data_IF_828490284724
#
_entry.id   IF_828490284724
#
_cell.length_a   1.000
_cell.length_b   1.000
_cell.length_c   1.000
_cell.angle_alpha   90.00
_cell.angle_beta   90.00
_cell.angle_gamma   90.00
#
_symmetry.space_group_name_H-M   'P 1'
#
loop_
_entity.id
_entity.type
_entity.pdbx_description
1 polymer ?
#
# COMPACT_ATOMS: atom_id res chain seq x y z
N UNK A 1 18.11 -30.04 6.52
CA UNK A 1 18.38 -29.99 5.54
C UNK A 1 19.24 -28.65 5.19
N UNK A 2 20.43 -28.22 4.73
CA UNK A 2 21.06 -26.97 4.22
C UNK A 2 21.15 -26.89 2.72
N UNK A 3 20.35 -25.80 2.51
CA UNK A 3 20.34 -25.18 0.89
C UNK A 3 21.65 -24.68 0.65
N UNK A 4 22.75 -25.80 -0.10
CA UNK A 4 23.94 -25.11 -0.77
C UNK A 4 23.83 -24.21 -2.07
N UNK A 5 24.22 -23.15 -1.42
CA UNK A 5 23.93 -21.94 -2.62
C UNK A 5 25.58 -22.09 -3.16
N UNK A 6 25.69 -22.32 -4.80
CA UNK A 6 26.88 -22.22 -5.26
C UNK A 6 26.75 -21.34 -6.59
N UNK A 7 28.07 -20.00 -5.95
CA UNK A 7 28.23 -19.40 -7.26
C UNK A 7 29.01 -20.39 -8.52
N UNK A 8 28.32 -20.01 -9.56
CA UNK A 8 29.04 -20.96 -11.04
C UNK A 8 30.78 -20.24 -11.31
N UNK A 9 31.54 -20.49 -12.34
CA UNK A 9 32.60 -19.73 -12.47
C UNK A 9 32.16 -18.33 -13.01
N UNK A 10 31.04 -17.79 -13.63
CA UNK A 10 30.42 -16.45 -13.95
C UNK A 10 30.11 -15.90 -12.93
N UNK A 11 30.15 -15.99 -11.85
CA UNK A 11 29.73 -15.38 -10.14
C UNK A 11 28.30 -15.30 -10.31
N UNK A 12 27.03 -16.26 -10.88
CA UNK A 12 26.04 -16.16 -10.79
C UNK A 12 25.58 -17.58 -10.15
N UNK A 13 24.22 -17.09 -9.43
CA UNK A 13 24.23 -18.12 -8.36
C UNK A 13 22.65 -19.23 -9.27
N UNK A 14 22.97 -20.09 -9.12
CA UNK A 14 22.56 -21.59 -9.54
C UNK A 14 21.67 -22.44 -8.60
N UNK A 15 20.12 -22.52 -8.93
CA UNK A 15 19.53 -22.85 -7.78
C UNK A 15 18.56 -24.18 -8.91
N UNK A 16 18.56 -25.46 -8.37
CA UNK A 16 17.41 -26.43 -9.40
C UNK A 16 17.87 -26.95 -10.86
N UNK A 17 19.36 -26.81 -10.62
CA UNK A 17 19.97 -27.13 -12.16
C UNK A 17 19.26 -26.42 -13.36
N UNK A 18 19.69 -24.79 -13.01
CA UNK A 18 19.23 -23.66 -13.75
C UNK A 18 18.09 -23.45 -13.96
N UNK A 19 17.21 -24.04 -13.26
CA UNK A 19 15.53 -23.19 -13.28
C UNK A 19 15.57 -21.88 -12.73
N UNK A 20 16.31 -21.78 -11.97
CA UNK A 20 16.53 -20.54 -11.43
C UNK A 20 17.56 -20.39 -11.42
N UNK A 21 18.26 -18.69 -12.12
CA UNK A 21 19.51 -18.38 -12.35
C UNK A 21 19.42 -17.00 -11.85
N UNK A 22 20.16 -16.40 -10.70
CA UNK A 22 20.27 -14.71 -10.37
C UNK A 22 21.98 -14.74 -10.77
N UNK A 23 21.97 -13.39 -11.97
CA UNK A 23 22.92 -12.96 -12.44
C UNK A 23 23.64 -11.65 -11.82
N UNK A 24 24.88 -11.57 -11.68
CA UNK A 24 25.46 -10.36 -11.48
C UNK A 24 25.20 -9.12 -11.19
N UNK A 25 24.32 -8.73 -12.43
CA UNK A 25 23.75 -8.08 -12.76
C UNK A 25 22.19 -7.69 -12.14
N UNK A 26 21.88 -8.43 -11.75
CA UNK A 26 20.68 -8.50 -10.83
C UNK A 26 19.39 -9.04 -11.80
N UNK A 27 19.85 -9.83 -12.77
CA UNK A 27 18.82 -10.21 -13.47
C UNK A 27 18.39 -11.39 -12.84
N UNK A 28 16.90 -11.69 -13.16
CA UNK A 28 16.51 -12.83 -12.84
C UNK A 28 15.88 -13.70 -13.61
N UNK A 29 16.36 -15.12 -14.20
CA UNK A 29 15.37 -16.03 -15.14
C UNK A 29 15.05 -17.03 -14.42
N UNK A 30 13.50 -17.20 -14.55
CA UNK A 30 13.15 -18.66 -13.81
C UNK A 30 12.22 -19.19 -15.25
N UNK A 31 12.15 -20.20 -15.17
CA UNK A 31 11.88 -20.92 -15.93
C UNK A 31 9.88 -21.00 -15.61
N UNK A 32 9.57 -21.05 -14.19
CA UNK A 32 8.16 -21.11 -14.10
C UNK A 32 7.88 -20.37 -13.06
N UNK A 33 7.29 -19.21 -12.98
CA UNK A 33 6.62 -18.05 -11.44
C UNK A 33 5.63 -19.20 -10.96
N UNK A 34 4.76 -19.43 -10.15
CA UNK A 34 3.86 -19.95 -9.33
C UNK A 34 3.40 -19.34 -8.18
N UNK A 35 2.67 -18.70 -7.97
CA UNK A 35 2.24 -17.58 -7.13
C UNK A 35 0.73 -17.99 -6.61
N UNK A 36 0.82 -17.77 -5.23
CA UNK A 36 -0.54 -17.88 -4.75
C UNK A 36 -1.14 -16.62 -5.35
N UNK A 37 -3.14 -17.44 -5.93
CA UNK A 37 -4.00 -16.45 -5.76
C UNK A 37 -4.39 -15.20 -4.63
N UNK A 38 -5.25 -14.16 -5.04
CA UNK A 38 -5.35 -13.48 -3.96
C UNK A 38 -4.26 -12.17 -3.00
N UNK A 39 -2.88 -12.70 -4.08
CA UNK A 39 -2.03 -11.93 -3.37
C UNK A 39 -1.62 -10.47 -4.32
N UNK A 40 -0.34 -11.25 -5.16
CA UNK A 40 -0.10 -10.36 -6.39
C UNK A 40 -0.58 -10.93 -7.71
N UNK A 41 -1.59 -11.95 -7.92
CA UNK A 41 -2.22 -12.44 -9.17
C UNK A 41 -3.21 -13.27 -8.61
N UNK A 42 -4.31 -12.78 -9.62
CA UNK A 42 -5.73 -13.42 -9.34
C UNK A 42 -6.91 -13.10 -10.37
N UNK A 43 -8.12 -13.78 -10.44
CA UNK A 43 -8.83 -13.53 -11.09
C UNK A 43 -10.00 -12.43 -10.46
N UNK A 44 -11.23 -11.77 -11.37
CA UNK A 44 -12.20 -11.18 -11.28
C UNK A 44 -13.35 -10.65 -12.14
N UNK A 45 -14.02 -10.49 -12.05
CA UNK A 45 -15.34 -9.48 -12.72
C UNK A 45 -16.26 -8.65 -12.15
N UNK A 46 -16.54 -7.63 -13.30
CA UNK A 46 -17.51 -6.85 -13.34
C UNK A 46 -18.82 -7.33 -14.02
N UNK A 47 -19.68 -7.29 -12.92
CA UNK A 47 -20.80 -7.81 -13.24
C UNK A 47 -21.95 -7.06 -14.53
N UNK A 48 -22.27 -7.59 -15.19
CA UNK A 48 -23.64 -6.81 -16.33
C UNK A 48 -24.35 -5.91 -15.62
N UNK A 49 -23.82 -4.85 -16.31
CA UNK A 49 -24.97 -3.59 -16.12
C UNK A 49 -23.88 -2.66 -15.08
N UNK A 50 -23.51 -2.78 -15.01
CA UNK A 50 -22.10 -2.11 -13.78
C UNK A 50 -20.23 -1.73 -14.42
N UNK A 51 -19.44 -0.91 -14.25
CA UNK A 51 -18.37 -0.56 -14.50
C UNK A 51 -17.63 -0.35 -13.74
N UNK A 52 -17.41 -0.82 -12.59
CA UNK A 52 -16.20 -0.56 -11.38
C UNK A 52 -16.60 -2.10 -10.84
N UNK A 53 -15.42 -2.27 -10.59
CA UNK A 53 -15.18 -3.81 -9.36
C UNK A 53 -13.73 -2.65 -8.42
N UNK A 54 -13.84 -3.35 -6.50
CA UNK A 54 -12.86 -2.90 -5.96
C UNK A 54 -12.33 -4.37 -5.98
N UNK A 55 -11.10 -4.41 -6.18
CA UNK A 55 -10.17 -5.55 -5.80
C UNK A 55 -9.34 -5.91 -4.45
N UNK A 56 -9.45 -6.31 -3.51
CA UNK A 56 -8.72 -6.31 -2.45
C UNK A 56 -7.69 -7.09 -2.32
N UNK A 57 -6.61 -6.19 -2.10
CA UNK A 57 -5.47 -7.39 -1.53
C UNK A 57 -3.86 -6.28 -1.15
N UNK A 58 -3.24 -7.00 -0.23
CA UNK A 58 -2.63 -6.36 0.71
C UNK A 58 -1.01 -6.01 -0.29
N UNK A 59 -1.18 -6.62 -1.35
CA UNK A 59 -0.11 -6.22 -1.95
C UNK A 59 0.04 -5.22 -2.97
N UNK A 60 -1.13 -4.00 -2.91
CA UNK A 60 -0.68 -2.80 -3.75
C UNK A 60 0.34 -2.11 -2.61
N UNK A 61 1.58 -1.59 -3.50
CA UNK A 61 2.72 -0.68 -2.62
C UNK A 61 2.13 0.78 -3.63
N UNK A 62 3.11 1.61 -3.09
CA UNK A 62 3.53 2.79 -3.61
C UNK A 62 3.75 2.82 -5.09
N UNK A 63 4.87 1.93 -5.88
CA UNK A 63 5.58 1.66 -6.50
C UNK A 63 4.54 0.37 -7.64
N UNK A 64 3.70 -0.15 -7.17
CA UNK A 64 3.21 -0.96 -7.72
C UNK A 64 2.50 -0.47 -9.30
N UNK A 65 2.60 -1.59 -10.19
CA UNK A 65 1.76 -1.69 -11.61
C UNK A 65 1.04 -2.70 -11.61
N UNK A 66 -0.12 -2.44 -12.12
CA UNK A 66 -1.20 -3.26 -12.22
C UNK A 66 -1.44 -3.53 -13.68
N UNK A 67 -1.61 -5.05 -14.08
CA UNK A 67 -1.77 -5.18 -15.51
C UNK A 67 -3.11 -6.03 -15.56
N UNK A 68 -3.80 -6.14 -16.23
CA UNK A 68 -4.90 -6.80 -16.46
C UNK A 68 -5.27 -7.18 -18.19
N UNK A 69 -5.63 -8.80 -17.55
CA UNK A 69 -5.69 -9.27 -19.22
C UNK A 69 -7.31 -9.55 -19.04
N UNK A 70 -8.45 -9.26 -19.67
CA UNK A 70 -9.79 -9.39 -19.69
C UNK A 70 -9.77 -11.08 -20.20
N UNK A 71 -10.56 -11.62 -19.61
CA UNK A 71 -10.79 -13.49 -20.11
C UNK A 71 -12.34 -13.23 -21.06
N UNK A 72 -13.08 -12.53 -20.97
CA UNK A 72 -14.50 -12.47 -21.85
C UNK A 72 -14.59 -11.65 -22.79
N UNK A 73 -15.14 -12.02 -23.49
CA UNK A 73 -15.48 -10.18 -24.78
C UNK A 73 -15.63 -8.86 -23.82
N UNK A 74 -15.13 -8.15 -24.04
CA UNK A 74 -15.33 -6.51 -23.72
C UNK A 74 -16.12 -5.64 -24.66
N UNK A 75 -16.73 -6.46 -25.60
CA UNK A 75 -17.55 -5.89 -26.88
C UNK A 75 -16.26 -4.03 -27.71
N UNK A 76 -15.14 -4.51 -27.69
CA UNK A 76 -14.12 -3.67 -27.99
C UNK A 76 -13.78 -2.41 -26.53
N UNK A 77 -14.26 -2.60 -25.45
CA UNK A 77 -14.08 -1.62 -24.61
C UNK A 77 -12.73 -2.04 -23.90
N UNK A 78 -12.28 -1.12 -23.13
CA UNK A 78 -10.94 -1.05 -22.35
C UNK A 78 -11.03 -1.32 -21.04
N UNK A 79 -10.68 -2.04 -20.46
CA UNK A 79 -10.20 -2.08 -18.73
C UNK A 79 -8.77 -1.35 -18.44
N UNK A 80 -9.27 -0.78 -16.99
CA UNK A 80 -8.60 0.00 -16.83
C UNK A 80 -8.29 0.61 -15.38
N UNK A 81 -7.11 0.74 -14.50
CA UNK A 81 -6.71 0.65 -13.21
C UNK A 81 -7.41 2.41 -12.75
N UNK A 82 -7.97 2.94 -11.98
CA UNK A 82 -8.30 4.08 -11.58
C UNK A 82 -7.36 4.98 -10.16
N UNK A 83 -7.80 3.45 -9.43
CA UNK A 83 -7.10 4.12 -7.54
C UNK A 83 -6.73 2.80 -7.32
N UNK A 84 -5.36 3.20 -6.59
CA UNK A 84 -4.64 1.83 -5.95
C UNK A 84 -4.21 2.61 -4.30
N UNK A 85 -5.00 1.92 -3.41
CA UNK A 85 -4.62 2.06 -2.16
C UNK A 85 -3.76 1.15 -1.43
N UNK A 86 -2.74 1.67 -0.88
CA UNK A 86 -1.18 0.70 -0.48
C UNK A 86 -1.68 -0.19 0.37
N UNK A 87 -1.98 -1.94 0.54
CA UNK A 87 -2.00 -2.10 1.72
C UNK A 87 -3.37 -3.08 1.98
N UNK A 88 -4.25 -2.06 1.09
CA UNK A 88 -5.94 -2.68 0.51
C UNK A 88 -6.45 -3.02 -0.87
N UNK A 89 -6.40 -2.25 -1.51
CA UNK A 89 -7.04 -2.70 -2.95
C UNK A 89 -6.47 -2.15 -3.91
N UNK A 90 -7.39 -2.04 -5.50
CA UNK A 90 -7.00 -1.52 -6.46
C UNK A 90 -8.57 -1.30 -7.25
N UNK A 91 -8.79 -0.26 -8.08
CA UNK A 91 -10.03 -0.23 -8.76
C UNK A 91 -10.02 -0.28 -10.39
N UNK A 92 -10.51 -1.62 -10.86
CA UNK A 92 -10.81 -1.91 -12.11
C UNK A 92 -12.12 -1.31 -12.78
N UNK A 93 -11.93 -0.48 -13.98
CA UNK A 93 -13.10 0.35 -14.64
C UNK A 93 -13.40 -0.05 -15.66
N UNK A 94 -14.49 -0.62 -16.63
CA UNK A 94 -14.58 -0.74 -17.91
C UNK A 94 -15.22 1.20 -18.50
N UNK A 95 -15.05 1.25 -20.08
CA UNK A 95 -15.53 2.28 -20.81
C UNK A 95 -16.94 1.98 -20.94
N UNK A 96 -18.16 2.03 -20.03
CA UNK A 96 -19.52 2.48 -20.21
C UNK A 96 -19.60 0.94 -19.89
N UNK A 97 -21.07 1.05 -19.79
CA UNK A 97 -21.79 -0.42 -19.37
C UNK A 97 -21.97 -1.61 -20.53
N UNK A 98 -22.19 -2.62 -20.09
CA UNK A 98 -22.68 -3.99 -20.95
C UNK A 98 -23.26 -4.96 -20.04
N UNK A 99 -24.31 -5.19 -20.97
CA UNK A 99 -25.33 -6.47 -20.54
C UNK A 99 -24.84 -7.77 -20.30
N UNK A 100 -23.30 -7.95 -20.12
CA UNK A 100 -22.78 -9.28 -19.77
C UNK A 100 -21.90 -8.99 -18.60
N UNK A 101 -21.66 -9.65 -17.61
CA UNK A 101 -20.13 -9.94 -16.83
C UNK A 101 -19.28 -10.07 -17.82
N UNK A 102 -18.12 -9.13 -16.95
CA UNK A 102 -17.16 -9.16 -17.59
C UNK A 102 -15.83 -10.19 -17.07
N UNK A 103 -15.46 -10.95 -17.39
CA UNK A 103 -14.13 -11.87 -16.81
C UNK A 103 -12.65 -10.86 -17.03
N UNK A 104 -11.65 -11.22 -16.23
CA UNK A 104 -10.65 -10.80 -16.40
C UNK A 104 -9.69 -11.11 -15.17
N UNK A 105 -8.40 -11.31 -15.67
CA UNK A 105 -7.03 -11.77 -14.50
C UNK A 105 -6.49 -10.75 -14.59
N UNK A 106 -5.57 -10.21 -13.39
CA UNK A 106 -4.93 -9.52 -12.79
C UNK A 106 -3.50 -10.19 -12.65
N UNK A 107 -2.73 -9.06 -12.39
CA UNK A 107 -1.25 -9.41 -11.70
C UNK A 107 -0.67 -8.02 -11.48
N UNK A 108 -0.06 -7.96 -10.26
CA UNK A 108 0.33 -6.92 -9.39
C UNK A 108 2.30 -6.84 -9.61
N UNK A 109 2.57 -5.96 -10.38
CA UNK A 109 4.23 -6.17 -10.25
C UNK A 109 5.08 -4.80 -9.55
N UNK A 110 5.84 -4.77 -8.40
CA UNK A 110 6.51 -3.23 -7.86
C UNK A 110 7.94 -3.04 -8.95
N UNK A 111 7.78 -1.67 -9.09
CA UNK A 111 8.69 -0.83 -9.62
C UNK A 111 9.47 -0.43 -8.41
N UNK A 112 11.07 -1.05 -8.45
CA UNK A 112 12.15 -0.31 -8.10
C UNK A 112 12.26 0.99 -8.50
N UNK A 113 12.15 2.02 -7.82
CA UNK A 113 12.65 3.62 -8.83
C UNK A 113 14.24 3.75 -8.66
N UNK A 114 15.12 3.55 -9.33
CA UNK A 114 16.42 4.20 -8.96
C UNK A 114 16.39 5.25 -8.15
N UNK A 115 17.88 5.35 -7.36
CA UNK A 115 17.89 6.55 -6.14
C UNK A 115 17.92 7.52 -7.33
N UNK A 116 17.26 8.33 -6.99
CA UNK A 116 17.68 9.88 -8.07
C UNK A 116 18.91 9.87 -7.01
N UNK A 117 20.16 10.07 -8.21
CA UNK A 117 21.18 10.81 -7.97
C UNK A 117 21.07 11.94 -6.90
N UNK A 118 20.59 12.45 -5.79
CA UNK A 118 20.94 13.60 -5.07
C UNK A 118 21.58 14.74 -6.05
N UNK A 119 21.64 15.57 -6.80
CA UNK A 119 22.45 16.40 -6.86
C UNK A 119 23.08 17.18 -5.94
N UNK A 120 24.42 16.70 -5.70
CA UNK A 120 25.61 16.90 -4.51
C UNK A 120 25.45 18.39 -4.67
N UNK A 121 24.90 18.96 -3.42
CA UNK A 121 24.36 20.01 -2.93
C UNK A 121 25.58 21.36 -3.06
N UNK A 122 26.39 21.23 -3.89
CA UNK A 122 26.88 22.76 -4.17
C UNK A 122 26.55 23.90 -3.40
N UNK A 123 27.31 23.69 -2.10
CA UNK A 123 27.12 24.74 -1.05
C UNK A 123 27.48 25.97 -1.11
N UNK A 124 26.48 26.63 -1.33
CA UNK A 124 27.28 28.68 -1.78
C UNK A 124 28.80 28.28 -0.94
N UNK A 125 29.51 29.02 -1.63
CA UNK A 125 30.59 29.04 -0.47
C UNK A 125 30.19 30.36 0.53
N UNK A 126 29.66 30.14 1.62
CA UNK A 126 29.52 31.83 2.50
C UNK A 126 30.40 31.96 3.09
N UNK A 127 30.98 33.69 2.16
CA UNK A 127 31.93 34.36 2.72
C UNK A 127 31.61 34.42 3.94
N UNK A 128 32.40 34.72 4.58
CA UNK A 128 32.75 34.70 6.38
C UNK A 128 32.23 35.93 6.80
N UNK A 129 30.69 36.26 7.30
CA UNK A 129 29.84 37.24 7.85
C UNK A 129 31.33 37.72 8.83
N UNK A 130 30.93 39.12 9.35
CA UNK A 130 31.66 39.84 10.06
C UNK A 130 31.08 39.30 10.91
N UNK A 131 32.03 38.80 12.36
CA UNK A 131 31.61 38.41 13.57
C UNK A 131 31.07 40.28 14.46
N UNK A 132 29.78 40.35 14.19
CA UNK A 132 29.41 41.44 15.26
C UNK A 132 28.90 40.46 16.84
N UNK A 133 30.25 41.47 17.22
CA UNK A 133 29.79 40.45 19.03
C UNK A 133 29.28 41.55 19.55
N UNK A 134 27.80 40.92 19.78
CA UNK A 134 26.50 41.36 20.55
C UNK A 134 27.03 41.30 21.85
N UNK A 135 26.50 42.60 23.25
CA UNK A 135 26.76 42.57 23.96
C UNK A 135 26.12 41.09 25.13
N UNK A 136 26.47 40.72 25.34
CA UNK A 136 25.60 39.10 26.52
C UNK A 136 24.73 40.30 27.29
N UNK A 137 23.64 39.87 26.99
CA UNK A 137 22.44 40.40 27.64
C UNK A 137 21.66 39.55 29.24
N UNK A 138 22.17 39.24 29.84
CA UNK A 138 22.06 38.09 31.18
C UNK A 138 20.73 38.13 31.01
N UNK A 139 20.37 36.72 31.24
CA UNK A 139 18.60 36.35 31.11
C UNK A 139 17.95 36.93 32.57
N UNK A 140 16.98 37.24 32.09
CA UNK A 140 15.67 37.17 33.76
C UNK A 140 15.45 36.05 34.36
N UNK A 141 15.42 36.13 35.61
CA UNK A 141 14.94 35.14 36.10
C UNK A 141 13.41 34.31 35.73
N UNK A 142 13.14 33.79 35.61
CA UNK A 142 12.11 32.98 35.33
C UNK A 142 11.13 32.46 36.27
N UNK A 143 10.14 33.56 36.16
CA UNK A 143 8.60 33.49 37.04
C UNK A 143 8.04 31.69 36.57
N UNK A 144 8.29 31.06 37.90
CA UNK A 144 6.97 29.71 37.41
C UNK A 144 6.09 30.03 37.34
N UNK A 145 4.73 29.74 36.55
CA UNK A 145 3.32 30.43 36.47
C UNK A 145 2.76 29.36 37.45
N UNK A 146 1.73 29.83 38.25
CA UNK A 146 0.93 28.88 39.09
C UNK A 146 0.12 28.12 38.99
N UNK A 147 0.27 27.05 39.50
CA UNK A 147 -0.64 25.89 39.83
C UNK A 147 -1.98 25.90 39.31
N UNK A 148 -2.28 25.04 37.90
CA UNK A 148 -3.49 25.21 37.05
C UNK A 148 -4.26 24.38 38.24
N UNK A 149 -5.66 25.10 38.87
CA UNK A 149 -6.75 24.27 39.73
C UNK A 149 -7.12 23.40 39.04
N UNK A 150 -7.07 22.00 38.87
CA UNK A 150 -8.10 20.93 38.29
C UNK A 150 -9.15 20.96 39.36
N UNK A 151 -10.60 21.62 38.57
CA UNK A 151 -11.35 21.20 38.93
C UNK A 151 -11.88 19.75 38.92
N UNK A 152 -13.10 19.15 39.70
CA UNK A 152 -13.34 18.12 39.99
C UNK A 152 -14.77 17.72 39.00
N UNK A 153 -14.38 16.54 38.22
CA UNK A 153 -15.11 16.06 37.20
C UNK A 153 -16.99 15.18 37.85
N UNK A 154 -18.08 15.67 37.41
CA UNK A 154 -18.78 15.14 38.25
C UNK A 154 -18.95 13.30 37.93
N UNK A 155 -19.29 12.50 38.21
CA UNK A 155 -19.32 11.06 38.21
C UNK A 155 -20.87 11.10 37.11
N UNK A 156 -20.83 10.68 35.88
CA UNK A 156 -22.43 10.96 35.21
C UNK A 156 -23.34 9.39 36.02
N UNK A 157 -24.48 9.75 35.92
CA UNK A 157 -25.48 8.97 36.71
C UNK A 157 -25.79 7.64 35.39
N UNK A 158 -25.84 6.33 36.07
CA UNK A 158 -25.86 5.49 35.32
C UNK A 158 -27.41 5.33 34.25
N UNK A 159 -27.77 4.99 33.12
CA UNK A 159 -28.72 5.05 32.96
C UNK A 159 -29.43 3.96 32.90
N UNK A 160 -30.85 3.99 33.19
CA UNK A 160 -31.48 2.92 33.70
C UNK A 160 -32.27 2.50 32.67
N UNK A 161 -32.29 1.34 31.85
CA UNK A 161 -32.70 -0.09 30.80
C UNK A 161 -33.88 0.12 30.82
N UNK A 162 -34.61 0.30 29.72
CA UNK A 162 -35.85 0.51 29.27
C UNK A 162 -36.66 -0.60 29.07
N UNK A 163 -37.65 -1.33 30.07
CA UNK A 163 -37.99 -2.58 29.59
C UNK A 163 -38.71 -2.73 28.69
N UNK A 164 -38.37 -3.63 27.37
CA UNK A 164 -39.54 -4.14 26.09
C UNK A 164 -40.66 -4.96 27.21
N UNK A 165 -41.84 -4.57 26.48
CA UNK A 165 -43.46 -5.23 26.39
C UNK A 165 -43.08 -6.71 26.24
N UNK A 166 -43.61 -7.79 26.95
CA UNK A 166 -43.38 -8.88 26.61
C UNK A 166 -44.60 -9.00 25.90
N UNK A 167 -45.29 -9.63 24.71
CA UNK A 167 -45.77 -9.91 23.96
C UNK A 167 -46.72 -11.65 23.96
N UNK A 168 -47.95 -11.63 24.45
CA UNK A 168 -48.36 -12.28 25.45
C UNK A 168 -48.90 -13.25 23.82
N UNK A 169 -48.65 -14.33 23.29
CA UNK A 169 -49.11 -15.37 22.68
C UNK A 169 -50.44 -16.16 23.54
N UNK A 170 -51.29 -16.18 23.38
CA UNK A 170 -52.47 -17.19 24.13
C UNK A 170 -52.14 -17.88 22.86
N UNK A 171 -52.69 -19.28 23.00
CA UNK A 171 -52.88 -20.29 22.61
C UNK A 171 -54.11 -20.81 23.44
N UNK A 172 -55.21 -21.50 22.59
CA UNK A 172 -55.72 -22.48 22.33
C UNK A 172 -56.11 -22.71 20.72
#
# INVERSE_FOLDING_TARGET
NILKVKLNSEGNIELLGGNILMEGDGTLSIRKLKLEENYSIGSSKILANTTTIVIETKAITTNSKVFINPTSDTLNKVLYVTELKVGESFKVNINGVLPQDITFDWFIIDSKKPLEEIPEIVQPIVEPTPVITEPIIEPEPIIEPPAEVVEPTIPEEPIVPEETPIEETVTP
#
